data_IF_231255717437
#
_entry.id   IF_231255717437
#
_cell.length_a   1.000
_cell.length_b   1.000
_cell.length_c   1.000
_cell.angle_alpha   90.00
_cell.angle_beta   90.00
_cell.angle_gamma   90.00
#
_symmetry.space_group_name_H-M   'P 1'
#
loop_
_entity.id
_entity.type
_entity.pdbx_description
1 polymer ?
#
# COMPACT_ATOMS: atom_id res chain seq x y z
N UNK A 1 -20.02 -22.21 -3.06
CA UNK A 1 -20.48 -22.24 -4.97
C UNK A 1 -19.40 -21.78 -5.91
N UNK A 2 -18.58 -23.02 -6.04
CA UNK A 2 -17.31 -22.70 -6.53
C UNK A 2 -17.21 -22.03 -8.34
N UNK A 3 -16.55 -21.07 -8.07
CA UNK A 3 -16.41 -19.99 -9.14
C UNK A 3 -14.83 -20.98 -10.05
N UNK A 4 -15.92 -22.11 -11.09
CA UNK A 4 -14.77 -22.57 -11.44
C UNK A 4 -13.64 -21.23 -12.78
N UNK A 5 -12.43 -21.44 -12.48
CA UNK A 5 -11.43 -20.50 -13.29
C UNK A 5 -11.70 -20.80 -14.88
N UNK A 6 -12.72 -20.13 -15.45
CA UNK A 6 -12.97 -20.65 -16.99
C UNK A 6 -12.04 -19.36 -17.77
N UNK A 7 -10.64 -19.47 -17.85
CA UNK A 7 -10.38 -18.19 -18.61
C UNK A 7 -9.90 -19.37 -19.59
N UNK A 8 -11.14 -18.78 -20.27
CA UNK A 8 -10.47 -19.42 -21.86
C UNK A 8 -10.20 -17.91 -22.07
N UNK A 9 -9.01 -18.02 -22.80
CA UNK A 9 -7.71 -16.89 -23.30
C UNK A 9 -8.93 -16.21 -24.14
N UNK A 10 -9.50 -14.80 -23.58
CA UNK A 10 -10.20 -14.26 -24.48
C UNK A 10 -8.63 -13.02 -24.91
N UNK A 11 -8.87 -12.76 -26.12
CA UNK A 11 -7.97 -12.35 -26.86
C UNK A 11 -7.82 -10.90 -26.04
N UNK A 12 -6.29 -10.85 -24.84
CA UNK A 12 -5.68 -9.58 -24.62
C UNK A 12 -5.95 -8.70 -25.93
N UNK A 13 -6.64 -7.99 -26.27
CA UNK A 13 -6.11 -6.79 -27.09
C UNK A 13 -5.61 -5.45 -26.69
N UNK A 14 -4.53 -5.55 -26.89
CA UNK A 14 -3.57 -4.55 -26.91
C UNK A 14 -4.21 -3.21 -27.84
N UNK A 15 -4.90 -2.46 -27.12
CA UNK A 15 -5.10 -1.30 -27.71
C UNK A 15 -4.02 0.16 -27.87
N UNK A 16 -3.31 0.19 -28.52
CA UNK A 16 -2.15 1.23 -28.95
C UNK A 16 -2.90 2.50 -29.21
N UNK A 17 -3.47 3.54 -28.37
CA UNK A 17 -3.65 4.75 -28.62
C UNK A 17 -2.36 5.82 -29.13
N UNK A 18 -1.19 5.51 -28.98
CA UNK A 18 -0.23 6.52 -28.60
C UNK A 18 0.03 7.20 -30.36
N UNK A 19 -1.10 6.44 -31.07
CA UNK A 19 -0.72 7.12 -32.55
C UNK A 19 -2.56 7.53 -32.53
N UNK A 20 -3.30 7.81 -31.88
CA UNK A 20 -4.36 8.78 -32.25
C UNK A 20 -4.13 9.97 -32.02
N UNK A 21 -3.56 11.18 -32.65
CA UNK A 21 -3.42 12.39 -32.66
C UNK A 21 -4.48 13.03 -34.13
N UNK A 22 -5.36 13.33 -33.10
CA UNK A 22 -6.87 13.92 -33.06
C UNK A 22 -7.63 12.98 -34.59
N UNK A 23 -8.55 12.63 -33.53
CA UNK A 23 -9.57 12.12 -34.68
C UNK A 23 -10.45 12.97 -34.98
N UNK A 24 -10.45 12.94 -36.51
CA UNK A 24 -11.19 14.07 -37.17
C UNK A 24 -12.79 13.46 -36.70
N UNK A 25 -13.84 14.97 -37.14
CA UNK A 25 -15.02 14.59 -36.69
C UNK A 25 -15.82 13.40 -37.84
N UNK A 26 -15.15 13.08 -38.64
CA UNK A 26 -15.99 12.04 -39.55
C UNK A 26 -15.54 10.47 -39.14
N UNK A 27 -14.20 10.59 -38.83
CA UNK A 27 -13.32 9.15 -38.11
C UNK A 27 -14.25 8.87 -37.16
N UNK A 28 -14.24 9.67 -36.12
CA UNK A 28 -15.27 9.55 -34.81
C UNK A 28 -16.27 9.23 -34.84
N UNK A 29 -17.29 9.46 -35.70
CA UNK A 29 -18.79 9.35 -35.92
C UNK A 29 -18.59 7.72 -37.13
N UNK A 30 -17.81 7.18 -37.89
CA UNK A 30 -17.69 6.07 -38.00
C UNK A 30 -17.21 4.59 -37.24
N UNK A 31 -16.29 5.37 -36.35
CA UNK A 31 -15.37 4.96 -34.99
C UNK A 31 -16.80 4.43 -34.34
N UNK A 32 -17.64 5.42 -33.70
CA UNK A 32 -18.98 5.43 -33.03
C UNK A 32 -20.03 4.27 -33.31
N UNK A 33 -19.79 4.34 -34.81
CA UNK A 33 -20.95 3.26 -35.69
C UNK A 33 -21.07 2.29 -35.12
N UNK A 34 -19.48 1.48 -35.67
CA UNK A 34 -18.69 0.43 -35.28
C UNK A 34 -19.04 -0.50 -34.21
N UNK A 35 -18.55 0.80 -33.15
CA UNK A 35 -18.84 0.20 -31.50
C UNK A 35 -20.31 0.16 -30.92
N UNK A 36 -21.11 1.18 -31.21
CA UNK A 36 -22.83 0.97 -31.66
C UNK A 36 -22.99 -0.15 -31.54
N UNK A 37 -22.60 -0.75 -33.19
CA UNK A 37 -23.13 -1.78 -33.44
C UNK A 37 -22.73 -3.27 -32.82
N UNK A 38 -21.49 -3.42 -32.48
CA UNK A 38 -20.87 -4.34 -31.55
C UNK A 38 -21.33 -3.87 -29.92
N UNK A 39 -21.49 -3.15 -29.48
CA UNK A 39 -22.16 -2.95 -28.08
C UNK A 39 -23.74 -3.34 -27.89
N UNK A 40 -24.44 -2.99 -28.98
CA UNK A 40 -25.81 -3.74 -28.88
C UNK A 40 -26.08 -5.11 -29.05
N UNK A 41 -24.77 -5.58 -29.16
CA UNK A 41 -25.07 -7.21 -29.95
C UNK A 41 -24.11 -8.04 -28.69
N UNK A 42 -23.71 -7.36 -27.74
CA UNK A 42 -22.66 -8.22 -26.59
C UNK A 42 -23.03 -7.45 -25.32
N UNK A 43 -22.05 -8.24 -24.70
CA UNK A 43 -22.14 -7.34 -22.92
C UNK A 43 -21.00 -7.14 -22.75
N UNK A 44 -20.66 -5.73 -22.50
CA UNK A 44 -19.02 -5.45 -21.86
C UNK A 44 -18.99 -5.27 -20.90
N UNK A 45 -17.21 -5.28 -20.40
CA UNK A 45 -17.36 -4.74 -18.58
C UNK A 45 -15.57 -4.39 -19.31
N UNK A 46 -15.45 -3.11 -19.21
CA UNK A 46 -14.51 -2.03 -19.29
C UNK A 46 -13.91 -1.71 -17.87
N UNK A 47 -12.73 -2.57 -17.54
CA UNK A 47 -11.93 -2.36 -16.13
C UNK A 47 -10.48 -1.20 -16.82
N UNK A 48 -10.55 -0.22 -15.92
CA UNK A 48 -9.60 1.17 -15.77
C UNK A 48 -8.58 0.84 -14.92
N UNK A 49 -7.84 0.81 -14.59
CA UNK A 49 -6.76 0.68 -13.68
C UNK A 49 -5.49 1.14 -13.89
N UNK A 50 -4.67 1.54 -12.45
CA UNK A 50 -3.30 2.28 -13.00
C UNK A 50 -3.08 3.92 -12.98
N UNK A 51 -4.37 4.34 -12.87
CA UNK A 51 -4.47 5.87 -13.36
C UNK A 51 -4.09 6.42 -12.75
N UNK A 52 -3.53 6.24 -11.19
CA UNK A 52 -2.28 6.65 -10.48
C UNK A 52 -1.32 7.21 -10.98
N UNK A 53 -0.46 5.81 -11.87
CA UNK A 53 0.74 6.31 -12.36
C UNK A 53 1.10 7.59 -12.85
N UNK A 54 0.70 8.38 -13.74
CA UNK A 54 0.91 9.08 -14.38
C UNK A 54 0.80 10.45 -13.71
N UNK A 55 -0.45 10.04 -12.45
CA UNK A 55 -1.00 11.15 -12.23
C UNK A 55 0.04 12.27 -11.46
N UNK A 56 -0.47 13.67 -11.59
CA UNK A 56 0.31 14.59 -10.89
C UNK A 56 -0.99 15.37 -10.35
N UNK A 57 -1.15 15.89 -9.62
CA UNK A 57 -1.72 16.74 -8.84
C UNK A 57 -2.18 18.56 -9.87
N UNK A 58 -2.55 18.26 -11.11
CA UNK A 58 -2.56 19.35 -11.87
C UNK A 58 -4.20 19.48 -12.05
N UNK A 59 -4.35 20.76 -12.33
CA UNK A 59 -5.95 21.39 -13.10
C UNK A 59 -6.41 20.66 -13.95
N UNK A 60 -5.37 20.29 -14.80
CA UNK A 60 -5.72 19.60 -16.54
C UNK A 60 -5.71 18.26 -16.05
N UNK A 61 -5.41 17.17 -15.19
CA UNK A 61 -5.39 15.99 -15.16
C UNK A 61 -6.29 15.58 -14.10
N UNK A 62 -6.41 17.20 -12.93
CA UNK A 62 -7.66 16.45 -12.43
C UNK A 62 -9.34 16.41 -13.23
N UNK A 63 -8.71 17.66 -14.27
CA UNK A 63 -10.40 17.28 -15.31
C UNK A 63 -10.73 16.48 -16.29
N UNK A 64 -9.22 15.86 -16.31
CA UNK A 64 -9.54 14.88 -17.55
C UNK A 64 -9.91 13.54 -16.14
N UNK A 65 -9.70 13.37 -15.00
CA UNK A 65 -10.15 12.64 -14.59
C UNK A 65 -11.41 12.45 -13.84
N UNK A 66 -12.27 14.08 -13.93
CA UNK A 66 -13.40 14.29 -13.64
C UNK A 66 -14.24 14.18 -14.99
N UNK A 67 -13.46 14.39 -16.39
CA UNK A 67 -14.32 14.31 -17.61
C UNK A 67 -14.45 12.28 -17.71
N UNK A 68 -13.45 11.98 -17.43
CA UNK A 68 -13.69 9.87 -17.48
C UNK A 68 -14.93 9.69 -16.38
N UNK A 69 -15.10 10.28 -15.58
CA UNK A 69 -16.56 10.20 -14.98
C UNK A 69 -17.53 10.28 -15.37
N UNK A 70 -17.80 10.89 -16.15
CA UNK A 70 -18.53 11.71 -16.40
C UNK A 70 -18.88 11.11 -17.87
N UNK A 71 -17.87 11.02 -18.62
CA UNK A 71 -17.86 10.33 -19.55
C UNK A 71 -18.62 8.47 -19.65
N UNK A 72 -18.32 7.89 -18.41
CA UNK A 72 -18.97 6.52 -17.68
C UNK A 72 -19.74 6.61 -17.38
N UNK A 73 -20.57 7.78 -16.60
CA UNK A 73 -22.20 7.89 -16.49
C UNK A 73 -22.64 8.16 -17.58
N UNK A 74 -22.60 8.83 -18.84
CA UNK A 74 -23.12 9.35 -19.73
C UNK A 74 -23.22 7.75 -20.58
N UNK A 75 -22.24 7.00 -20.96
CA UNK A 75 -22.35 5.24 -21.52
C UNK A 75 -22.81 4.44 -20.82
N UNK A 76 -22.97 4.87 -19.63
CA UNK A 76 -24.07 3.92 -18.47
C UNK A 76 -25.54 4.27 -18.53
N UNK A 77 -25.88 5.35 -19.27
CA UNK A 77 -27.07 5.69 -19.33
C UNK A 77 -27.61 5.66 -20.74
N UNK A 78 -26.68 4.95 -21.75
CA UNK A 78 -27.01 5.22 -23.11
C UNK A 78 -26.89 3.44 -23.35
N UNK A 79 -26.27 3.09 -22.47
CA UNK A 79 -26.20 1.14 -22.58
C UNK A 79 -26.01 0.71 -21.52
N UNK A 80 -27.33 0.12 -21.77
CA UNK A 80 -27.26 -1.08 -20.36
C UNK A 80 -26.71 -2.22 -20.25
N UNK A 81 -25.93 -2.63 -21.30
CA UNK A 81 -25.00 -4.09 -21.33
C UNK A 81 -23.28 -3.77 -21.75
N UNK A 82 -23.20 -2.38 -21.20
CA UNK A 82 -21.72 -2.01 -20.87
C UNK A 82 -22.11 -1.89 -19.61
N UNK A 83 -21.00 -2.28 -18.85
CA UNK A 83 -20.45 -2.03 -17.15
C UNK A 83 -18.75 -1.66 -17.18
N UNK A 84 -18.71 -0.52 -16.83
CA UNK A 84 -17.31 0.32 -16.56
C UNK A 84 -17.36 0.42 -14.78
N UNK A 85 -15.84 0.04 -14.64
CA UNK A 85 -15.01 -0.29 -13.70
C UNK A 85 -14.02 0.56 -13.51
N UNK A 86 -13.61 1.85 -12.67
CA UNK A 86 -12.67 2.55 -12.52
C UNK A 86 -11.84 2.03 -11.10
N UNK A 87 -10.70 1.92 -11.20
CA UNK A 87 -9.85 2.04 -10.18
C UNK A 87 -9.14 3.06 -9.71
N UNK A 88 -9.37 3.51 -8.69
CA UNK A 88 -8.59 5.07 -8.59
C UNK A 88 -8.35 5.13 -6.36
N UNK A 89 -7.05 5.17 -6.57
CA UNK A 89 -6.34 5.56 -5.23
C UNK A 89 -7.50 6.60 -4.27
N UNK A 90 -7.94 6.31 -3.00
CA UNK A 90 -8.36 7.08 -2.29
C UNK A 90 -7.71 8.34 -2.23
N UNK A 91 -6.18 8.89 -2.60
CA UNK A 91 -5.97 10.20 -2.02
C UNK A 91 -6.37 11.32 -3.81
N UNK A 92 -6.39 10.34 -4.77
CA UNK A 92 -6.47 11.31 -6.08
C UNK A 92 -8.35 11.23 -5.94
N UNK A 93 -9.39 10.23 -5.97
CA UNK A 93 -10.52 10.66 -5.50
C UNK A 93 -11.02 11.87 -4.84
N UNK A 94 -10.27 12.22 -3.50
CA UNK A 94 -10.56 12.92 -2.53
C UNK A 94 -10.16 14.55 -2.84
N UNK A 95 -9.12 14.08 -4.00
CA UNK A 95 -8.33 15.20 -4.58
C UNK A 95 -9.54 15.66 -5.70
N UNK A 96 -9.92 15.18 -6.56
CA UNK A 96 -10.98 15.48 -7.64
C UNK A 96 -12.29 15.56 -7.41
N UNK A 97 -12.68 15.15 -5.95
CA UNK A 97 -13.97 15.01 -5.62
C UNK A 97 -14.11 16.64 -4.77
N UNK A 98 -12.79 17.32 -4.21
CA UNK A 98 -12.86 18.57 -3.98
C UNK A 98 -13.81 19.47 -4.64
N UNK A 99 -14.73 20.01 -4.35
CA UNK A 99 -15.57 21.47 -4.83
C UNK A 99 -16.36 21.07 -6.20
N UNK A 100 -16.60 19.76 -6.05
CA UNK A 100 -17.24 19.04 -7.42
C UNK A 100 -18.47 17.97 -6.97
N UNK A 101 -20.07 18.31 -7.41
CA UNK A 101 -21.01 17.92 -7.40
C UNK A 101 -21.32 16.16 -7.87
N UNK A 102 -19.98 16.45 -9.09
CA UNK A 102 -19.99 15.00 -9.97
C UNK A 102 -19.87 14.19 -8.69
N UNK A 103 -19.28 14.10 -7.74
CA UNK A 103 -19.09 12.81 -6.56
C UNK A 103 -19.83 12.61 -5.52
N UNK A 104 -21.25 13.33 -5.99
CA UNK A 104 -22.25 13.49 -4.45
C UNK A 104 -23.13 12.21 -4.35
N UNK A 105 -22.90 11.22 -5.11
CA UNK A 105 -23.88 9.94 -5.57
C UNK A 105 -22.85 8.68 -5.15
N UNK A 106 -22.86 8.38 -3.88
CA UNK A 106 -22.19 7.63 -2.90
C UNK A 106 -22.69 5.90 -3.53
N UNK A 107 -23.73 5.83 -3.92
CA UNK A 107 -24.02 4.67 -4.27
C UNK A 107 -23.07 3.89 -5.33
N UNK A 108 -22.52 5.04 -6.33
CA UNK A 108 -21.20 4.15 -7.54
C UNK A 108 -20.06 4.21 -7.10
N UNK A 109 -19.73 4.53 -5.92
CA UNK A 109 -18.23 4.28 -5.24
C UNK A 109 -18.13 3.30 -4.49
N UNK A 110 -17.64 2.01 -5.06
CA UNK A 110 -17.04 1.26 -3.63
C UNK A 110 -15.87 1.22 -3.40
N UNK A 111 -15.70 1.87 -2.11
CA UNK A 111 -14.04 2.09 -1.03
C UNK A 111 -13.79 1.01 -0.69
N UNK A 112 -12.64 0.63 -1.62
CA UNK A 112 -12.06 -0.65 -0.99
C UNK A 112 -11.39 -0.27 0.33
N UNK A 113 -11.56 -0.86 1.61
CA UNK A 113 -10.60 -0.77 2.71
C UNK A 113 -10.16 -2.75 3.19
N UNK A 114 -9.14 -2.73 3.11
CA UNK A 114 -7.98 -3.71 4.24
C UNK A 114 -8.32 -3.46 5.32
N UNK A 115 -9.76 -4.16 5.99
CA UNK A 115 -9.18 -4.23 7.31
C UNK A 115 -8.84 -5.52 7.83
N UNK A 116 -7.73 -5.80 8.56
CA UNK A 116 -6.89 -6.84 9.20
C UNK A 116 -7.12 -6.69 10.63
N UNK A 117 -9.03 -7.22 10.68
CA UNK A 117 -8.91 -7.72 12.62
C UNK A 117 -8.26 -8.75 13.01
N UNK A 118 -7.43 -7.78 13.75
CA UNK A 118 -6.47 -9.07 14.42
C UNK A 118 -5.56 -9.62 13.50
N UNK A 119 -5.40 -9.47 12.33
CA UNK A 119 -4.46 -10.75 11.65
C UNK A 119 -5.08 -11.50 10.66
N UNK A 120 -6.09 -11.61 11.22
CA UNK A 120 -7.52 -12.43 10.24
C UNK A 120 -7.65 -12.67 9.03
N UNK A 121 -7.60 -11.77 8.34
CA UNK A 121 -7.46 -11.32 6.98
C UNK A 121 -6.23 -11.48 6.41
N UNK A 122 -5.35 -11.26 6.69
CA UNK A 122 -3.89 -11.86 6.49
C UNK A 122 -3.54 -13.24 6.20
N UNK A 123 -3.52 -13.81 7.94
CA UNK A 123 -3.60 -15.21 8.39
C UNK A 123 -4.61 -16.16 6.47
N UNK A 124 -6.14 -15.35 6.56
CA UNK A 124 -7.05 -16.13 5.87
C UNK A 124 -6.09 -16.19 4.19
N UNK A 125 -5.69 -15.10 3.82
CA UNK A 125 -5.26 -14.95 2.70
C UNK A 125 -4.02 -15.70 1.84
N UNK A 126 -2.98 -16.21 3.24
CA UNK A 126 -1.69 -16.91 3.52
C UNK A 126 -2.33 -18.37 3.09
N UNK A 127 -3.26 -19.09 4.31
CA UNK A 127 -3.87 -20.29 4.54
C UNK A 127 -4.79 -20.40 3.40
N UNK A 128 -5.26 -19.93 2.51
CA UNK A 128 -6.04 -20.05 1.27
C UNK A 128 -5.59 -20.40 -0.07
N UNK A 129 -3.97 -19.35 0.22
CA UNK A 129 -2.89 -19.85 -1.00
C UNK A 129 -2.66 -21.37 -0.40
N UNK A 130 -2.23 -21.74 0.88
CA UNK A 130 -1.47 -22.82 0.73
C UNK A 130 -3.16 -24.01 0.73
N UNK A 131 -3.88 -23.87 1.37
CA UNK A 131 -5.13 -24.92 0.72
C UNK A 131 -5.28 -24.99 -0.41
N UNK A 132 -5.42 -24.36 -0.90
CA UNK A 132 -5.50 -24.29 -2.95
C UNK A 132 -4.72 -24.97 -3.53
N UNK A 133 -3.36 -24.56 -3.34
CA UNK A 133 -1.85 -25.52 -3.67
C UNK A 133 -2.30 -26.97 -3.87
N UNK A 134 -2.75 -27.04 -2.48
CA UNK A 134 -2.77 -28.97 -1.95
C UNK A 134 -4.40 -28.65 -2.52
N UNK A 135 -5.08 -28.69 -3.40
CA UNK A 135 -6.30 -29.05 -3.41
C UNK A 135 -7.09 -29.10 -2.28
N UNK A 136 -6.91 -28.81 -0.82
CA UNK A 136 -7.71 -28.95 0.20
C UNK A 136 -9.06 -27.54 0.39
N UNK A 137 -9.59 -27.88 1.34
CA UNK A 137 -10.97 -27.16 2.37
C UNK A 137 -10.10 -26.50 3.14
N UNK A 138 -10.71 -25.08 3.11
CA UNK A 138 -10.18 -24.44 4.45
C UNK A 138 -11.77 -23.78 4.90
N UNK A 139 -11.63 -24.15 6.30
CA UNK A 139 -12.33 -23.61 7.48
C UNK A 139 -12.50 -22.24 7.55
N UNK A 140 -13.63 -21.50 8.24
CA UNK A 140 -12.91 -20.54 8.24
C UNK A 140 -12.85 -19.53 9.39
N UNK A 141 -11.73 -19.97 10.20
CA UNK A 141 -11.47 -20.45 11.49
C UNK A 141 -9.80 -20.01 11.91
N UNK A 142 -9.17 -19.14 12.64
CA UNK A 142 -7.89 -18.93 12.91
C UNK A 142 -6.76 -20.25 13.18
N UNK A 143 -7.51 -21.29 13.83
CA UNK A 143 -6.80 -22.20 14.18
C UNK A 143 -7.08 -23.06 12.80
N UNK A 144 -7.79 -22.64 11.86
CA UNK A 144 -7.79 -23.73 10.62
C UNK A 144 -6.14 -23.09 10.02
N UNK A 145 -6.38 -21.73 9.86
CA UNK A 145 -5.41 -20.79 8.91
C UNK A 145 -3.97 -21.27 9.99
N UNK A 146 -3.82 -21.20 11.28
CA UNK A 146 -2.74 -21.66 12.09
C UNK A 146 -2.11 -22.81 11.59
N UNK A 147 -3.23 -23.84 11.23
CA UNK A 147 -2.61 -25.40 10.89
C UNK A 147 -2.41 -25.63 9.54
N UNK A 148 -2.35 -24.47 8.50
CA UNK A 148 -2.00 -24.48 7.45
C UNK A 148 -0.56 -23.13 7.31
N UNK A 149 -0.35 -22.40 8.03
CA UNK A 149 0.46 -21.87 7.95
C UNK A 149 1.86 -22.73 8.51
N UNK A 150 1.56 -23.65 9.59
CA UNK A 150 2.57 -24.47 10.55
C UNK A 150 3.35 -25.64 9.45
N UNK A 151 2.44 -25.74 7.92
CA UNK A 151 3.06 -26.67 7.31
C UNK A 151 4.58 -25.81 6.67
N UNK A 152 4.84 -24.64 6.62
CA UNK A 152 5.67 -23.99 5.93
C UNK A 152 6.27 -23.30 7.26
N UNK A 153 5.84 -22.20 8.41
CA UNK A 153 6.16 -21.43 9.14
C UNK A 153 5.98 -21.99 10.39
N UNK A 154 6.92 -21.42 11.09
CA UNK A 154 6.93 -21.41 13.18
C UNK A 154 5.64 -20.58 13.35
N UNK A 155 4.74 -21.59 14.04
CA UNK A 155 3.48 -20.39 14.80
C UNK A 155 4.24 -18.86 15.59
N UNK A 156 5.01 -19.72 16.20
CA UNK A 156 5.43 -18.57 17.32
C UNK A 156 7.04 -18.65 16.59
N UNK A 157 7.66 -17.01 17.45
CA UNK A 157 8.82 -16.69 17.18
C UNK A 157 9.63 -16.47 18.68
N UNK A 158 10.66 -17.09 18.47
CA UNK A 158 11.54 -16.89 19.78
C UNK A 158 12.73 -16.33 19.68
N UNK A 159 12.65 -14.63 18.92
CA UNK A 159 13.75 -14.00 18.55
C UNK A 159 13.64 -13.04 19.25
N UNK A 160 14.59 -12.12 19.45
CA UNK A 160 14.76 -11.17 19.89
C UNK A 160 13.76 -10.60 21.63
N UNK A 161 13.47 -9.15 21.96
CA UNK A 161 13.10 -9.22 23.27
C UNK A 161 11.34 -9.41 23.11
N UNK A 162 10.85 -10.66 22.40
CA UNK A 162 9.35 -10.77 22.05
C UNK A 162 9.28 -12.07 22.32
N UNK A 163 9.91 -13.20 22.74
CA UNK A 163 9.73 -14.41 23.05
C UNK A 163 8.12 -14.83 23.20
N UNK A 164 7.64 -15.87 22.28
CA UNK A 164 6.72 -16.41 21.96
C UNK A 164 5.64 -15.44 21.32
N UNK A 165 5.86 -14.47 20.48
CA UNK A 165 5.17 -14.08 19.93
C UNK A 165 4.58 -14.64 18.51
N UNK A 166 3.54 -14.65 18.10
CA UNK A 166 3.08 -15.69 16.94
C UNK A 166 3.55 -14.54 15.78
N UNK A 167 4.38 -15.31 14.62
CA UNK A 167 5.26 -14.98 13.67
C UNK A 167 4.36 -14.28 12.78
N UNK A 168 2.65 -14.58 12.51
CA UNK A 168 1.71 -13.75 11.66
C UNK A 168 1.67 -12.77 12.42
N UNK A 169 1.53 -12.22 13.63
CA UNK A 169 1.58 -11.10 14.01
C UNK A 169 2.67 -10.09 13.88
N UNK A 170 3.65 -10.83 13.96
CA UNK A 170 5.27 -10.38 14.29
C UNK A 170 5.62 -9.62 12.70
N UNK A 171 5.48 -10.25 11.30
CA UNK A 171 5.23 -9.95 10.10
C UNK A 171 4.00 -8.81 9.80
N UNK A 172 2.71 -9.17 10.20
CA UNK A 172 2.05 -7.73 10.20
C UNK A 172 2.40 -6.40 10.61
N UNK A 173 2.83 -6.59 11.46
CA UNK A 173 3.27 -4.74 12.07
C UNK A 173 4.38 -5.08 11.18
N UNK A 174 5.17 -5.17 10.60
CA UNK A 174 6.09 -5.03 9.66
C UNK A 174 5.50 -4.39 7.63
N UNK A 175 4.59 -5.23 7.62
CA UNK A 175 4.12 -4.93 6.57
C UNK A 175 3.01 -3.90 6.34
N UNK A 176 2.85 -2.97 7.35
CA UNK A 176 1.56 -2.16 6.92
C UNK A 176 0.08 -2.54 6.99
N UNK A 177 -0.03 -3.75 7.74
CA UNK A 177 -0.86 -4.96 7.07
C UNK A 177 -1.59 -5.00 5.72
N UNK A 178 -0.58 -4.53 4.50
CA UNK A 178 -0.33 -4.95 3.18
C UNK A 178 -0.46 -5.83 2.50
N UNK A 179 -1.36 -6.79 1.70
CA UNK A 179 -1.31 -8.25 1.52
C UNK A 179 -0.29 -8.56 0.66
N UNK A 180 0.49 -7.36 -0.54
CA UNK A 180 1.25 -7.99 -1.27
C UNK A 180 2.74 -7.93 -0.06
N UNK A 181 2.76 -6.95 0.69
CA UNK A 181 3.98 -7.04 1.52
C UNK A 181 4.03 -7.86 2.36
N UNK A 182 2.99 -8.29 2.96
CA UNK A 182 3.03 -9.38 3.88
C UNK A 182 3.42 -10.69 3.17
N UNK A 183 2.52 -10.98 1.94
CA UNK A 183 2.79 -12.32 0.97
C UNK A 183 4.17 -12.43 0.99
N UNK A 184 4.98 -10.87 0.33
CA UNK A 184 6.72 -10.89 -0.32
C UNK A 184 7.07 -11.21 0.71
N UNK A 185 7.55 -10.58 2.36
CA UNK A 185 8.00 -11.25 3.95
C UNK A 185 7.77 -12.62 3.76
N UNK A 186 6.72 -13.11 3.59
CA UNK A 186 6.18 -14.95 4.06
C UNK A 186 7.10 -14.83 3.23
N UNK A 187 7.62 -15.05 1.98
CA UNK A 187 8.35 -15.68 0.39
C UNK A 187 9.83 -15.49 1.15
N UNK A 188 10.20 -14.26 1.03
CA UNK A 188 11.57 -14.06 1.47
C UNK A 188 12.25 -14.85 2.66
N UNK A 189 10.93 -15.45 3.75
CA UNK A 189 11.29 -16.47 4.78
C UNK A 189 11.27 -17.88 3.92
N UNK A 190 10.84 -18.08 3.31
CA UNK A 190 11.18 -19.32 2.55
C UNK A 190 12.27 -19.64 1.56
N UNK A 191 12.38 -18.11 1.10
CA UNK A 191 13.76 -18.14 0.06
C UNK A 191 14.98 -18.00 1.03
N UNK A 192 15.20 -17.32 2.25
CA UNK A 192 16.28 -17.50 3.35
C UNK A 192 16.69 -18.62 4.11
N UNK A 193 15.37 -20.48 3.86
CA UNK A 193 15.36 -20.88 4.80
C UNK A 193 17.09 -22.02 4.37
N UNK A 194 17.56 -21.95 5.45
CA UNK A 194 19.18 -22.55 4.95
C UNK A 194 18.66 -24.03 4.58
N UNK A 195 17.50 -24.78 5.50
CA UNK A 195 17.01 -25.77 5.67
C UNK A 195 15.92 -26.58 4.53
N UNK A 196 16.24 -27.99 3.75
CA UNK A 196 15.63 -27.89 3.58
C UNK A 196 14.38 -28.75 3.78
N UNK A 197 14.14 -28.75 5.30
CA UNK A 197 13.05 -28.95 5.98
C UNK A 197 12.01 -28.20 6.21
N UNK A 198 10.57 -28.33 6.48
CA UNK A 198 9.45 -27.44 6.95
C UNK A 198 9.01 -27.75 8.63
N UNK A 199 8.31 -27.12 8.60
CA UNK A 199 8.54 -25.51 8.57
C UNK A 199 9.81 -25.02 9.02
N UNK A 200 9.96 -23.88 8.43
CA UNK A 200 11.51 -23.10 8.30
C UNK A 200 11.98 -22.63 9.55
N UNK A 201 13.23 -22.88 9.62
CA UNK A 201 14.03 -22.44 11.10
C UNK A 201 13.31 -21.11 11.16
N UNK A 202 13.85 -20.61 12.75
CA UNK A 202 13.73 -19.03 12.83
C UNK A 202 14.54 -17.78 12.86
N UNK A 203 15.61 -18.79 12.15
CA UNK A 203 17.33 -17.64 11.97
C UNK A 203 16.58 -17.36 10.14
N UNK A 204 15.84 -17.80 9.65
CA UNK A 204 15.40 -17.48 7.97
C UNK A 204 14.61 -16.27 8.25
N UNK A 205 13.82 -16.05 9.47
CA UNK A 205 13.10 -14.81 9.81
C UNK A 205 13.80 -13.62 9.44
N UNK A 206 15.29 -14.01 10.63
CA UNK A 206 16.16 -12.84 10.78
C UNK A 206 16.73 -12.24 9.38
N UNK A 207 17.52 -13.49 8.42
CA UNK A 207 17.73 -12.52 7.49
C UNK A 207 16.48 -12.63 6.57
N UNK A 208 15.38 -12.62 6.33
CA UNK A 208 14.80 -12.52 5.65
C UNK A 208 14.00 -10.62 6.29
N UNK A 209 14.15 -10.44 7.49
CA UNK A 209 13.65 -9.13 7.96
C UNK A 209 14.49 -8.57 7.78
N UNK A 210 15.95 -8.42 7.82
CA UNK A 210 17.15 -7.46 7.66
C UNK A 210 16.78 -7.29 5.61
N UNK A 211 16.54 -8.20 5.06
CA UNK A 211 16.62 -8.21 3.54
C UNK A 211 14.89 -7.16 2.64
N UNK A 212 14.15 -7.58 3.71
CA UNK A 212 12.78 -7.29 3.55
C UNK A 212 13.29 -5.03 4.54
N UNK A 213 13.75 -4.90 5.11
CA UNK A 213 14.05 -3.72 5.60
C UNK A 213 14.77 -2.70 5.17
N UNK A 214 15.89 -3.29 4.60
CA UNK A 214 16.50 -2.61 3.44
C UNK A 214 16.08 -2.30 1.90
N UNK A 215 15.11 -3.37 1.81
CA UNK A 215 14.08 -2.58 0.75
C UNK A 215 13.23 -1.90 0.58
N UNK A 216 12.55 -2.17 2.26
CA UNK A 216 11.86 -0.70 2.66
C UNK A 216 11.86 0.27 2.51
N UNK A 217 13.38 0.68 2.98
CA UNK A 217 14.22 1.88 2.73
C UNK A 217 13.84 2.49 1.58
N UNK A 218 14.14 1.74 0.23
CA UNK A 218 14.43 1.80 -0.85
C UNK A 218 12.98 1.98 -1.53
N UNK A 219 12.41 1.61 -0.80
CA UNK A 219 10.97 1.71 -1.93
C UNK A 219 10.57 2.94 -1.34
N UNK A 220 10.52 3.01 0.13
CA UNK A 220 10.15 4.50 0.43
C UNK A 220 10.63 5.13 -0.14
N UNK A 221 12.37 5.67 -0.51
CA UNK A 221 12.90 6.58 -1.20
C UNK A 221 13.04 6.64 -2.70
N UNK A 222 12.39 5.40 -3.38
CA UNK A 222 11.80 5.62 -4.57
C UNK A 222 10.51 6.32 -4.48
N UNK A 223 9.59 5.66 -3.50
CA UNK A 223 7.93 6.53 -4.01
C UNK A 223 8.22 7.81 -3.76
N UNK A 224 9.11 8.35 -3.09
CA UNK A 224 9.59 10.08 -2.67
C UNK A 224 10.64 10.98 -3.62
N UNK A 225 11.10 10.11 -4.60
CA UNK A 225 12.57 10.58 -5.17
C UNK A 225 12.33 11.47 -6.29
N UNK A 226 11.06 11.72 -6.56
CA UNK A 226 10.52 13.04 -8.09
C UNK A 226 10.28 14.47 -6.77
N UNK A 227 9.69 14.32 -5.54
CA UNK A 227 9.49 15.45 -4.63
C UNK A 227 10.62 15.79 -3.84
N UNK A 228 11.48 14.67 -3.03
CA UNK A 228 12.06 14.89 -2.05
C UNK A 228 13.91 14.39 -2.01
N UNK A 229 14.56 15.14 -1.88
CA UNK A 229 16.13 14.72 -1.63
C UNK A 229 16.92 14.32 -0.64
N UNK A 230 17.34 13.73 -0.09
CA UNK A 230 18.16 13.53 1.06
C UNK A 230 17.01 12.54 1.85
N UNK A 231 16.26 12.11 1.48
CA UNK A 231 14.83 11.83 1.86
C UNK A 231 16.27 10.03 2.62
N UNK A 232 17.12 9.45 1.83
CA UNK A 232 17.86 8.44 2.59
C UNK A 232 18.29 8.41 3.58
N UNK A 233 19.44 10.18 3.22
CA UNK A 233 20.01 9.93 4.41
C UNK A 233 19.23 10.55 5.71
N UNK A 234 18.19 11.13 5.44
CA UNK A 234 17.37 11.60 6.57
C UNK A 234 17.45 10.49 7.15
N UNK A 235 16.62 9.36 6.71
CA UNK A 235 16.16 7.94 7.43
C UNK A 235 17.25 7.52 7.73
N UNK A 236 18.18 7.61 7.20
CA UNK A 236 20.09 6.77 7.62
C UNK A 236 20.04 7.15 9.36
N UNK A 237 20.24 8.98 9.12
CA UNK A 237 20.50 9.51 10.35
C UNK A 237 19.68 8.96 11.57
N UNK A 238 18.47 8.48 11.69
CA UNK A 238 18.10 7.57 12.88
C UNK A 238 19.01 6.58 13.12
N UNK A 239 19.70 6.19 12.54
CA UNK A 239 20.75 4.90 12.55
C UNK A 239 21.37 5.12 14.05
N UNK A 240 21.37 4.27 15.01
CA UNK A 240 22.23 4.39 16.52
C UNK A 240 20.83 4.79 17.50
N UNK A 241 19.76 5.43 17.29
CA UNK A 241 18.43 5.91 18.29
C UNK A 241 17.91 4.13 18.88
N UNK A 242 18.51 3.07 18.25
CA UNK A 242 18.34 1.45 18.63
C UNK A 242 17.91 1.09 20.55
N UNK A 243 18.04 2.35 20.72
CA UNK A 243 17.69 2.01 22.54
C UNK A 243 16.28 2.61 22.90
N UNK A 244 15.90 3.29 21.78
CA UNK A 244 14.36 3.28 22.33
C UNK A 244 13.33 4.09 20.87
N UNK A 245 12.79 3.04 20.21
CA UNK A 245 12.03 3.64 18.96
C UNK A 245 11.11 4.80 19.09
N UNK A 246 10.61 5.02 20.81
CA UNK A 246 9.70 6.08 20.66
C UNK A 246 10.36 7.36 20.76
N UNK A 247 10.02 8.47 20.37
CA UNK A 247 10.59 9.53 20.06
C UNK A 247 9.21 10.39 20.84
N UNK A 248 9.77 11.49 21.71
CA UNK A 248 9.16 12.45 22.08
C UNK A 248 9.07 13.70 21.25
N UNK A 249 8.02 14.71 20.66
CA UNK A 249 8.14 15.99 20.15
C UNK A 249 9.76 16.55 19.80
N UNK A 250 9.83 16.75 21.34
CA UNK A 250 11.48 17.29 21.23
C UNK A 250 12.90 16.47 21.29
N UNK A 251 12.65 14.98 21.34
CA UNK A 251 13.74 14.57 20.50
C UNK A 251 14.05 14.33 18.98
N UNK A 252 12.87 14.49 18.13
CA UNK A 252 12.57 14.62 17.06
C UNK A 252 13.11 15.83 16.68
N UNK A 253 12.53 17.44 16.96
CA UNK A 253 13.46 18.36 17.04
C UNK A 253 14.61 18.36 17.66
N UNK A 254 15.38 18.23 18.31
CA UNK A 254 16.91 18.21 19.00
C UNK A 254 17.29 16.90 17.71
N UNK A 255 17.05 16.00 17.48
CA UNK A 255 17.61 15.07 16.56
C UNK A 255 17.51 16.12 14.80
N UNK A 256 16.51 16.72 14.20
CA UNK A 256 16.42 17.87 13.14
C UNK A 256 17.52 18.78 13.37
N UNK A 257 17.72 19.46 14.44
CA UNK A 257 18.61 20.20 14.62
C UNK A 257 20.04 20.32 14.32
N UNK A 258 20.37 18.76 14.76
CA UNK A 258 21.32 18.41 14.59
C UNK A 258 22.45 17.92 13.63
N UNK A 259 21.15 17.83 12.00
CA UNK A 259 20.95 17.49 10.67
C UNK A 259 22.19 18.08 10.22
N UNK A 260 23.12 17.54 9.33
CA UNK A 260 23.71 18.46 8.37
C UNK A 260 22.51 18.24 6.93
N UNK A 261 23.57 19.31 6.36
CA UNK A 261 22.25 19.73 4.87
C UNK A 261 22.53 18.42 3.92
N UNK A 262 23.16 17.65 4.15
CA UNK A 262 22.92 16.65 3.03
C UNK A 262 21.86 15.79 3.60
N UNK A 263 21.43 15.71 5.27
CA UNK A 263 20.45 14.63 6.12
C UNK A 263 19.22 15.65 6.15
N UNK A 264 18.85 16.81 6.22
CA UNK A 264 17.69 17.80 5.34
C UNK A 264 16.97 17.21 4.55
N UNK A 265 16.23 16.68 4.46
CA UNK A 265 14.94 16.62 3.33
C UNK A 265 14.87 17.50 2.60
N UNK A 266 15.46 17.98 1.14
CA UNK A 266 15.09 18.89 0.50
C UNK A 266 13.99 18.68 -0.83
N UNK A 267 13.19 19.43 -0.82
CA UNK A 267 11.76 19.72 -1.52
C UNK A 267 12.33 20.27 -2.90
N UNK A 268 12.01 19.48 -4.14
CA UNK A 268 12.73 19.80 -5.34
C UNK A 268 11.65 20.88 -6.44
N UNK A 269 9.85 20.44 -5.79
CA UNK A 269 9.26 21.65 -6.27
C UNK A 269 9.21 23.12 -5.37
N UNK A 270 8.89 22.84 -4.13
CA UNK A 270 9.31 24.18 -3.08
C UNK A 270 10.65 24.87 -3.09
N UNK A 271 11.88 24.19 -3.75
CA UNK A 271 12.84 24.53 -4.00
C UNK A 271 13.63 25.09 -2.59
N UNK A 272 13.19 24.44 -1.15
CA UNK A 272 13.65 24.16 0.30
C UNK A 272 13.83 22.98 0.86
N UNK A 273 14.47 22.79 1.78
CA UNK A 273 14.45 22.31 2.73
C UNK A 273 13.31 22.43 3.70
N UNK A 274 12.73 20.92 4.15
CA UNK A 274 11.56 20.82 4.99
C UNK A 274 11.30 21.55 6.33
N UNK A 275 10.77 22.83 6.78
CA UNK A 275 11.16 22.82 7.88
C UNK A 275 10.58 21.54 9.31
N UNK A 276 10.83 21.81 10.42
CA UNK A 276 11.25 20.70 11.46
C UNK A 276 9.70 20.27 11.73
N UNK A 277 8.26 20.71 11.39
CA UNK A 277 7.09 20.53 11.89
C UNK A 277 6.83 19.41 10.40
N UNK A 278 6.87 19.98 9.21
CA UNK A 278 7.07 19.35 7.99
C UNK A 278 7.46 18.15 7.88
N UNK A 279 8.60 18.23 8.18
CA UNK A 279 9.39 17.12 7.87
C UNK A 279 8.96 15.75 9.31
N UNK A 280 8.68 16.23 10.48
CA UNK A 280 7.67 15.23 11.11
C UNK A 280 6.30 14.84 10.65
N UNK A 281 5.80 15.48 9.57
CA UNK A 281 3.93 15.63 9.62
C UNK A 281 4.35 14.41 8.18
N UNK A 282 5.77 15.00 7.21
CA UNK A 282 5.64 14.12 5.87
C UNK A 282 6.24 12.90 6.58
N UNK A 283 7.00 13.05 7.37
CA UNK A 283 7.80 11.01 7.96
C UNK A 283 6.53 10.30 8.65
N UNK A 284 5.18 10.96 9.14
CA UNK A 284 4.56 10.02 9.72
C UNK A 284 3.35 9.95 8.34
N UNK A 285 3.04 11.17 7.45
CA UNK A 285 2.55 10.59 6.47
C UNK A 285 2.89 9.45 5.45
N UNK A 286 4.25 9.35 5.36
CA UNK A 286 5.23 8.75 4.45
C UNK A 286 5.28 7.37 5.34
N UNK A 287 4.15 7.02 6.55
CA UNK A 287 4.39 5.47 7.30
C UNK A 287 6.18 5.35 8.05
N UNK A 288 7.02 6.16 7.48
CA UNK A 288 8.42 6.12 8.58
C UNK A 288 8.07 6.34 10.23
N UNK A 289 7.16 7.12 9.96
CA UNK A 289 6.42 7.16 12.17
C UNK A 289 5.32 6.94 12.29
N UNK A 290 5.09 6.48 13.41
CA UNK A 290 3.65 5.88 14.08
C UNK A 290 3.48 6.88 15.13
N UNK A 291 2.22 7.62 15.64
CA UNK A 291 1.67 7.65 16.60
C UNK A 291 1.58 7.09 17.48
N UNK A 292 1.79 7.67 18.51
CA UNK A 292 1.22 6.70 19.97
C UNK A 292 0.58 6.81 20.38
N UNK A 293 0.12 6.11 21.11
CA UNK A 293 -1.69 5.98 21.39
C UNK A 293 -1.23 5.71 23.19
N UNK A 294 -0.55 6.19 24.42
CA UNK A 294 -0.69 5.63 25.19
C UNK A 294 -2.30 5.49 26.07
N UNK A 295 -2.77 4.38 26.90
CA UNK A 295 -3.88 4.42 27.89
C UNK A 295 -3.32 3.12 28.69
N UNK A 296 -3.63 4.62 30.44
CA UNK A 296 -3.43 3.52 31.23
C UNK A 296 -3.91 2.30 31.33
N UNK A 297 -3.50 1.15 31.83
CA UNK A 297 -4.15 -0.17 31.70
C UNK A 297 -4.12 -1.02 30.12
N UNK A 298 -4.09 -0.24 29.63
CA UNK A 298 -4.03 -1.05 28.05
C UNK A 298 -3.10 -1.34 27.13
N UNK A 299 -2.78 -2.14 26.34
CA UNK A 299 -1.17 -2.58 25.46
C UNK A 299 -1.41 -0.75 24.34
N UNK A 300 -0.35 -0.39 24.64
CA UNK A 300 0.31 0.40 23.78
C UNK A 300 0.06 0.31 22.08
N UNK A 301 -1.07 1.49 21.69
CA UNK A 301 -1.65 1.42 20.64
C UNK A 301 -0.82 2.09 19.47
N UNK A 302 -0.43 1.90 18.18
CA UNK A 302 -0.17 3.05 17.26
C UNK A 302 -0.80 3.16 15.95
N UNK A 303 -1.17 4.75 15.65
CA UNK A 303 -1.60 4.99 14.39
C UNK A 303 -0.89 5.41 13.67
N UNK A 304 -1.05 4.84 12.32
CA UNK A 304 -0.71 4.88 11.22
C UNK A 304 -1.47 6.13 10.57
N UNK A 305 -1.02 6.94 9.42
CA UNK A 305 -1.56 8.00 8.28
C UNK A 305 -2.56 7.67 7.62
N UNK A 306 -2.98 6.07 7.74
CA UNK A 306 -4.46 5.55 7.18
C UNK A 306 -5.29 6.15 7.99
N UNK A 307 -4.75 5.82 9.29
CA UNK A 307 -6.44 6.18 10.76
C UNK A 307 -6.50 7.21 10.70
N UNK A 308 -5.12 8.18 11.06
CA UNK A 308 -5.05 9.78 11.11
C UNK A 308 -3.99 10.56 10.23
N UNK A 309 -4.99 11.44 9.10
CA UNK A 309 -4.40 12.35 7.48
C UNK A 309 -3.56 13.24 8.69
N UNK A 310 -4.36 13.72 10.11
CA UNK A 310 -3.69 15.40 10.35
C UNK A 310 -3.06 14.67 12.14
N UNK A 311 -1.89 14.79 11.84
CA UNK A 311 -1.22 15.16 13.46
C UNK A 311 -0.52 16.58 13.82
N UNK A 312 -0.85 16.76 15.03
CA UNK A 312 -0.10 17.94 15.75
C UNK A 312 1.50 17.24 16.17
N UNK A 313 2.24 17.80 16.01
CA UNK A 313 3.61 16.89 16.19
C UNK A 313 3.91 17.35 17.62
N UNK A 314 3.76 18.89 18.38
CA UNK A 314 3.83 19.69 19.50
C UNK A 314 3.39 18.82 20.45
N UNK A 315 2.00 18.03 20.38
CA UNK A 315 1.85 16.95 21.21
C UNK A 315 1.71 15.92 21.23
N UNK A 316 2.59 14.91 20.28
CA UNK A 316 2.26 13.86 19.81
C UNK A 316 3.51 13.60 19.86
N UNK A 317 3.72 11.79 20.59
CA UNK A 317 4.83 10.89 21.07
C UNK A 317 4.57 10.14 19.59
N UNK A 318 6.43 9.70 19.13
CA UNK A 318 5.88 9.06 17.34
C UNK A 318 6.63 7.76 18.23
N UNK A 319 6.43 6.82 17.49
CA UNK A 319 7.48 5.31 17.28
C UNK A 319 7.89 4.97 16.00
N UNK A 320 9.62 4.90 15.41
CA UNK A 320 9.84 4.56 14.30
C UNK A 320 8.81 3.53 13.87
N UNK A 321 8.79 3.03 12.45
CA UNK A 321 7.48 1.83 12.40
C UNK A 321 8.85 0.59 12.01
N UNK A 322 8.41 -0.60 12.76
CA UNK A 322 8.93 -1.69 12.73
C UNK A 322 9.69 -2.38 11.70
N UNK A 323 9.52 -1.85 10.29
CA UNK A 323 9.91 -2.13 9.12
C UNK A 323 11.12 -1.88 8.80
N UNK A 324 11.75 -1.00 9.41
CA UNK A 324 12.84 0.17 9.21
C UNK A 324 13.98 -0.22 10.34
N UNK A 325 13.89 -0.85 11.47
CA UNK A 325 14.17 -0.26 12.28
C UNK A 325 15.37 -1.74 12.32
N UNK A 326 15.41 -3.07 10.88
CA UNK A 326 16.45 -3.39 10.94
C UNK A 326 17.59 -3.26 10.84
N UNK A 327 16.97 -2.04 9.45
CA UNK A 327 18.05 -1.63 8.64
C UNK A 327 18.84 -0.39 9.59
N UNK A 328 18.05 0.15 10.32
CA UNK A 328 18.61 1.40 11.37
C UNK A 328 19.30 0.46 12.48
N UNK A 329 19.44 -0.68 12.69
CA UNK A 329 20.33 -1.41 13.75
C UNK A 329 21.54 -1.89 13.41
N UNK A 330 21.35 -1.96 12.05
CA UNK A 330 22.98 -2.50 11.31
C UNK A 330 23.58 -1.64 10.99
N UNK A 331 23.52 -0.08 10.98
CA UNK A 331 24.83 0.71 10.91
C UNK A 331 25.10 1.57 12.50
#
# INVERSE_FOLDING_TARGET
MCLKRFWTVEPEIDLDFTGFKEITSPEAEEIKSALLEIIKNNNFYVLIDNLDEPWINSNQMNSWLRGLILSMRQLKRDFNNLKIITFLRDDIYDEIAKGSDLFDSENEILRIKWKDDNNFSLRKLLATRIATYFKEELNDSLLAFDNKWSYFYPLRLNYGQVPGKYLTTYITERTFSRPREFLQFCRHIIEKSQSEKLPVLQDAVHIAEREYSNWKVRDLVGEYSKTYENLENCILSFSGACQNWQLSYADLVTHYSNLSDEQKIYNKISNKHLGQDDLIKFLFLAGFLRKVILKLGVRTKYLTSIEEKFVSPSTSTFDIHPAFRKKLAEM
#
